data_IF_292306568538
#
_entry.id   IF_292306568538
#
_cell.length_a   1.000
_cell.length_b   1.000
_cell.length_c   1.000
_cell.angle_alpha   90.00
_cell.angle_beta   90.00
_cell.angle_gamma   90.00
#
_symmetry.space_group_name_H-M   'P 1'
#
loop_
_entity.id
_entity.type
_entity.pdbx_description
1 polymer ?
#
# COMPACT_ATOMS: atom_id res chain seq x y z
N UNK A 1 -4.71 -13.02 12.07
CA UNK A 1 -5.38 -11.71 11.54
C UNK A 1 -6.65 -11.42 10.95
N UNK A 2 -7.87 -11.04 11.59
CA UNK A 2 -9.34 -11.96 11.31
C UNK A 2 -10.41 -10.43 10.72
N UNK A 3 -11.42 -10.24 10.00
CA UNK A 3 -12.17 -9.60 9.60
C UNK A 3 -13.35 -9.83 10.83
N UNK A 4 -14.05 -8.65 11.41
CA UNK A 4 -15.22 -8.93 11.46
C UNK A 4 -16.31 -8.07 11.13
N UNK A 5 -17.36 -8.43 10.63
CA UNK A 5 -18.67 -7.39 10.45
C UNK A 5 -19.49 -7.23 11.35
N UNK A 6 -19.60 -5.66 11.85
CA UNK A 6 -20.71 -4.96 12.52
C UNK A 6 -21.44 -5.07 11.74
N UNK A 7 -23.61 -5.21 12.51
CA UNK A 7 -24.33 -5.16 11.97
C UNK A 7 -24.29 -5.10 10.24
N UNK A 8 -23.31 -5.72 9.24
CA UNK A 8 -23.29 -5.96 8.25
C UNK A 8 -22.41 -4.58 7.30
N UNK A 9 -22.42 -3.82 7.99
CA UNK A 9 -22.17 -2.22 7.39
C UNK A 9 -20.78 -1.85 7.97
N UNK A 10 -20.07 -2.01 9.10
CA UNK A 10 -18.69 -2.08 9.35
C UNK A 10 -17.71 -3.27 9.47
N UNK A 11 -16.51 -2.89 8.67
CA UNK A 11 -15.31 -3.77 8.62
C UNK A 11 -14.46 -3.62 9.83
N UNK A 12 -14.42 -4.62 10.53
CA UNK A 12 -13.52 -4.37 11.34
C UNK A 12 -12.12 -5.59 11.46
N UNK A 13 -10.86 -4.94 11.07
CA UNK A 13 -9.63 -5.97 11.07
C UNK A 13 -9.01 -6.12 12.31
N UNK A 14 -8.46 -7.05 12.97
CA UNK A 14 -7.89 -6.96 13.77
C UNK A 14 -6.33 -7.83 13.45
N UNK A 15 -5.62 -7.28 13.70
CA UNK A 15 -4.17 -7.25 13.83
C UNK A 15 -2.81 -6.98 14.47
N UNK A 16 -2.09 -7.69 15.22
CA UNK A 16 -1.41 -7.44 15.84
C UNK A 16 -1.98 -7.07 17.13
N UNK A 17 -2.96 -7.82 18.17
CA UNK A 17 -3.27 -7.50 18.84
C UNK A 17 -4.67 -6.43 19.04
N UNK A 18 -4.61 -5.51 18.04
CA UNK A 18 -5.46 -4.11 18.28
C UNK A 18 -6.44 -4.40 16.78
N UNK A 19 -7.26 -3.99 17.34
CA UNK A 19 -8.80 -3.96 16.44
C UNK A 19 -9.07 -2.77 15.99
N UNK A 20 -8.96 -2.24 14.42
CA UNK A 20 -9.50 -1.15 13.73
C UNK A 20 -10.83 -1.01 13.36
N UNK A 21 -11.30 -0.25 13.06
CA UNK A 21 -12.29 -0.35 12.05
C UNK A 21 -12.01 0.58 10.73
N UNK A 22 -11.97 -0.28 9.65
CA UNK A 22 -11.74 0.25 8.17
C UNK A 22 -12.28 1.12 7.72
N UNK A 23 -12.03 2.48 7.45
CA UNK A 23 -12.99 3.41 6.95
C UNK A 23 -13.51 3.21 5.66
N UNK A 24 -14.85 3.76 5.18
CA UNK A 24 -15.46 3.12 3.91
C UNK A 24 -14.56 3.45 2.66
N UNK A 25 -14.57 5.08 2.45
CA UNK A 25 -13.86 5.58 1.93
C UNK A 25 -12.09 4.69 1.31
N UNK A 26 -11.81 4.54 2.47
CA UNK A 26 -10.58 3.61 1.77
C UNK A 26 -10.77 2.51 1.80
N UNK A 27 -11.46 1.22 1.61
CA UNK A 27 -12.23 0.56 1.21
C UNK A 27 -12.72 0.56 -0.29
N UNK A 28 -13.57 1.64 -0.53
CA UNK A 28 -14.22 2.33 -2.08
C UNK A 28 -12.84 2.57 -2.64
N UNK A 29 -12.10 3.51 -2.58
CA UNK A 29 -10.77 3.45 -3.08
C UNK A 29 -10.03 2.76 -3.60
N UNK A 30 -10.43 1.17 -2.79
CA UNK A 30 -9.76 -0.08 -3.43
C UNK A 30 -10.02 -1.19 -4.65
N UNK A 31 -11.16 -0.61 -5.05
CA UNK A 31 -12.04 -1.39 -6.05
C UNK A 31 -11.22 -1.63 -6.75
N UNK A 32 -11.29 -2.99 -7.49
CA UNK A 32 -10.33 -3.76 -8.71
C UNK A 32 -11.10 -4.34 -9.48
N UNK A 33 -12.35 -4.14 -9.38
CA UNK A 33 -12.64 -4.40 -10.81
C UNK A 33 -12.54 -3.50 -12.17
N UNK A 34 -12.97 -4.06 -13.02
CA UNK A 34 -12.03 -3.36 -14.85
C UNK A 34 -12.52 -1.89 -15.16
N UNK A 35 -13.51 -1.62 -14.38
CA UNK A 35 -14.45 -0.63 -15.08
C UNK A 35 -13.61 0.68 -13.59
N UNK A 36 -12.50 0.10 -12.90
CA UNK A 36 -12.01 1.00 -11.75
C UNK A 36 -10.89 1.19 -11.67
N UNK A 37 -10.19 0.01 -12.55
CA UNK A 37 -8.91 -0.37 -12.51
C UNK A 37 -8.26 -0.77 -13.83
N UNK A 38 -7.54 -0.40 -14.14
CA UNK A 38 -6.71 -0.75 -15.43
C UNK A 38 -5.99 -2.31 -15.31
N UNK A 39 -6.59 -3.00 -16.15
CA UNK A 39 -5.75 -4.24 -15.70
C UNK A 39 -4.38 -4.38 -16.22
N UNK A 40 -3.73 -3.69 -17.35
CA UNK A 40 -2.57 -3.97 -17.37
C UNK A 40 -1.52 -2.73 -16.63
N UNK A 41 -1.90 -1.68 -16.81
CA UNK A 41 -0.83 -0.80 -16.15
C UNK A 41 -1.50 -0.96 -14.70
N UNK A 42 -2.20 -1.32 -13.52
CA UNK A 42 -2.73 -1.65 -12.66
C UNK A 42 -3.11 0.13 -12.13
N UNK A 43 -3.38 0.99 -13.04
CA UNK A 43 -4.05 2.59 -12.23
C UNK A 43 -4.99 2.43 -12.46
N UNK A 44 -5.83 3.31 -11.28
CA UNK A 44 -6.95 3.75 -11.24
C UNK A 44 -7.50 4.72 -12.67
N UNK A 45 -9.01 4.30 -12.61
CA UNK A 45 -9.32 4.77 -13.94
C UNK A 45 -10.25 6.07 -13.66
N UNK A 46 -10.19 6.42 -12.34
CA UNK A 46 -11.19 7.33 -11.10
C UNK A 46 -10.06 8.72 -10.13
N UNK A 47 -10.43 9.75 -10.35
CA UNK A 47 -9.48 10.24 -9.50
C UNK A 47 -10.33 10.21 -7.87
N UNK A 48 -9.72 9.58 -6.76
CA UNK A 48 -10.15 9.22 -5.65
C UNK A 48 -10.54 10.89 -4.78
N UNK A 49 -9.76 11.82 -5.41
CA UNK A 49 -10.00 13.34 -4.96
C UNK A 49 -11.54 14.14 -4.83
N UNK A 50 -12.16 13.41 -6.36
CA UNK A 50 -13.59 13.55 -6.82
C UNK A 50 -14.73 12.31 -6.11
N UNK A 51 -14.44 11.39 -5.37
CA UNK A 51 -15.27 10.92 -4.86
C UNK A 51 -15.95 11.15 -3.70
N UNK A 52 -16.99 11.11 -3.01
CA UNK A 52 -18.15 11.79 -2.10
C UNK A 52 -17.07 11.17 -0.89
N UNK A 53 -17.32 12.00 -0.62
CA UNK A 53 -16.07 11.45 1.33
C UNK A 53 -17.50 11.22 1.99
N UNK A 54 -19.04 10.82 1.52
CA UNK A 54 -19.66 10.56 2.55
C UNK A 54 -20.32 9.09 2.38
N UNK A 55 -18.88 8.63 1.48
CA UNK A 55 -19.15 7.16 0.98
C UNK A 55 -19.54 6.20 2.70
N UNK A 56 -20.28 5.22 2.49
CA UNK A 56 -20.95 4.37 3.71
C UNK A 56 -20.82 3.12 3.09
N UNK A 57 -20.99 1.89 3.65
CA UNK A 57 -21.27 0.67 3.08
C UNK A 57 -22.86 0.30 4.06
N UNK A 58 -23.64 -0.03 2.87
CA UNK A 58 -25.07 0.16 2.43
C UNK A 58 -25.20 -1.45 2.87
N UNK A 59 -23.92 -3.07 2.42
CA UNK A 59 -24.28 -3.95 3.20
C UNK A 59 -23.16 -4.51 3.21
N UNK A 60 -22.15 -5.49 3.86
CA UNK A 60 -21.25 -6.70 3.79
C UNK A 60 -21.17 -7.68 4.39
N UNK A 61 -20.60 -8.76 3.37
CA UNK A 61 -21.02 -10.26 3.71
C UNK A 61 -19.62 -10.50 3.66
N UNK A 62 -18.95 -11.97 4.48
CA UNK A 62 -18.17 -12.34 4.24
C UNK A 62 -18.27 -14.53 3.61
N UNK A 63 -17.84 -13.86 2.31
CA UNK A 63 -17.71 -15.42 1.89
C UNK A 63 -16.30 -16.17 1.66
N UNK A 64 -16.37 -17.30 2.20
CA UNK A 64 -15.36 -17.86 1.94
C UNK A 64 -13.81 -17.01 2.90
N UNK A 65 -13.00 -16.71 1.44
CA UNK A 65 -11.72 -15.82 1.76
C UNK A 65 -11.91 -14.64 1.34
N UNK A 66 -13.45 -14.22 0.88
CA UNK A 66 -13.88 -12.50 0.67
C UNK A 66 -14.47 -12.01 1.48
N UNK A 67 -14.45 -10.85 1.19
CA UNK A 67 -14.83 -9.90 1.93
C UNK A 67 -15.90 -9.35 0.46
N UNK A 68 -17.57 -8.85 0.52
CA UNK A 68 -18.20 -8.74 -0.28
C UNK A 68 -18.67 -7.45 0.03
N UNK A 69 -18.43 -6.15 -0.59
CA UNK A 69 -19.03 -5.04 0.20
C UNK A 69 -19.50 -4.60 -1.17
N UNK A 70 -20.53 -3.81 -0.65
CA UNK A 70 -22.09 -2.63 -1.69
C UNK A 70 -21.99 -1.11 -0.79
N UNK A 71 -21.07 -0.19 -1.42
CA UNK A 71 -21.51 1.05 -1.24
C UNK A 71 -22.44 1.92 -1.58
N UNK A 72 -23.04 2.88 -0.70
CA UNK A 72 -24.26 3.66 -0.94
C UNK A 72 -24.22 5.07 -2.14
N UNK A 73 -22.67 4.69 -3.13
CA UNK A 73 -22.90 5.09 -4.23
C UNK A 73 -23.48 4.06 -5.27
N UNK A 74 -23.73 2.48 -5.20
CA UNK A 74 -23.86 1.59 -5.97
C UNK A 74 -22.75 0.87 -6.92
N UNK A 75 -21.95 0.62 -5.95
CA UNK A 75 -20.74 -0.21 -6.46
C UNK A 75 -20.57 -1.02 -5.60
N UNK A 76 -20.17 -2.04 -5.90
CA UNK A 76 -20.09 -3.24 -5.40
C UNK A 76 -18.30 -3.89 -6.00
N UNK A 77 -18.20 -4.50 -4.51
CA UNK A 77 -16.66 -4.82 -4.76
C UNK A 77 -16.22 -6.18 -3.80
N UNK A 78 -15.51 -7.43 -4.39
CA UNK A 78 -15.10 -8.32 -3.87
C UNK A 78 -13.14 -8.26 -3.21
N UNK A 79 -13.03 -8.07 -1.99
CA UNK A 79 -11.56 -8.42 -1.41
C UNK A 79 -11.48 -9.33 -0.94
N UNK A 80 -10.08 -10.03 -1.55
CA UNK A 80 -9.59 -11.15 -0.74
C UNK A 80 -9.14 -10.78 0.61
N UNK A 81 -9.48 -11.51 1.87
CA UNK A 81 -9.51 -10.80 3.01
C UNK A 81 -8.10 -11.00 3.27
N UNK A 82 -6.88 -12.03 2.79
CA UNK A 82 -5.65 -12.17 3.25
C UNK A 82 -4.70 -11.06 3.04
N UNK A 83 -5.24 -10.55 1.46
CA UNK A 83 -4.33 -9.50 0.37
C UNK A 83 -5.01 -8.22 1.30
N UNK A 84 -6.13 -8.02 1.28
CA UNK A 84 -7.20 -6.92 2.11
C UNK A 84 -5.72 -6.52 3.95
N UNK A 85 -6.23 -7.89 4.48
CA UNK A 85 -5.18 -7.54 6.01
C UNK A 85 -3.57 -7.38 6.04
N UNK A 86 -3.47 -8.01 4.74
CA UNK A 86 -1.70 -7.03 4.83
C UNK A 86 -1.38 -5.73 4.47
N UNK A 87 -2.58 -5.75 3.46
CA UNK A 87 -2.21 -4.08 3.24
C UNK A 87 -2.23 -3.27 4.54
N UNK A 88 -3.40 -3.49 5.46
CA UNK A 88 -4.12 -3.03 6.38
C UNK A 88 -3.18 -2.58 7.43
N UNK A 89 -2.17 -4.25 7.72
CA UNK A 89 -1.20 -4.35 8.52
C UNK A 89 -0.17 -3.61 8.49
N UNK A 90 0.28 -3.17 7.32
CA UNK A 90 1.51 -2.23 6.58
C UNK A 90 2.22 -3.50 5.93
N UNK A 91 2.64 -3.50 4.89
CA UNK A 91 3.87 -4.45 4.27
C UNK A 91 5.16 -4.00 5.36
N UNK A 92 5.90 -4.85 5.45
CA UNK A 92 7.44 -4.91 6.10
C UNK A 92 7.58 -4.33 6.91
N UNK A 93 7.70 -4.88 8.25
CA UNK A 93 8.41 -4.73 9.81
C UNK A 93 9.70 -4.33 9.50
N UNK A 94 10.77 -5.01 8.28
CA UNK A 94 12.00 -4.40 8.02
C UNK A 94 12.42 -2.85 7.37
N UNK A 95 11.28 -2.73 6.89
CA UNK A 95 11.69 -1.17 5.96
C UNK A 95 10.78 -0.23 7.31
N UNK A 96 10.05 -0.79 8.05
CA UNK A 96 9.17 0.37 9.00
C UNK A 96 10.55 0.68 9.90
N UNK A 97 11.74 -0.73 10.46
CA UNK A 97 12.45 -0.65 11.43
C UNK A 97 13.70 0.60 11.21
N UNK A 98 13.63 0.79 9.62
CA UNK A 98 14.75 2.28 9.22
C UNK A 98 14.55 3.50 9.36
N UNK A 99 15.29 3.93 10.11
CA UNK A 99 14.87 5.29 10.79
C UNK A 99 15.44 6.14 9.80
N UNK A 100 13.93 7.05 8.87
CA UNK A 100 14.20 8.04 7.98
C UNK A 100 15.10 9.15 8.18
N UNK A 101 16.10 9.87 8.05
CA UNK A 101 17.27 10.76 8.00
C UNK A 101 16.18 11.42 7.53
N UNK A 102 16.07 12.82 8.30
CA UNK A 102 15.64 14.41 7.64
C UNK A 102 17.27 15.08 7.43
N UNK A 103 17.49 15.09 6.37
CA UNK A 103 18.50 16.05 5.72
C UNK A 103 18.40 17.28 5.26
N UNK A 104 19.58 18.63 5.64
CA UNK A 104 19.08 20.07 5.17
C UNK A 104 20.64 19.46 4.18
N UNK A 105 21.09 21.33 3.99
CA UNK A 105 22.17 21.42 3.20
C UNK A 105 23.68 21.15 3.83
N UNK A 106 23.57 20.40 5.25
CA UNK A 106 24.82 20.22 5.99
C UNK A 106 24.30 18.64 6.19
N UNK A 107 23.83 18.18 5.22
CA UNK A 107 24.32 16.55 4.80
C UNK A 107 25.16 16.03 4.47
N UNK A 108 26.38 15.73 4.91
CA UNK A 108 27.82 15.43 4.38
C UNK A 108 28.18 13.56 4.24
N UNK A 109 28.97 13.22 3.58
CA UNK A 109 29.60 11.57 3.39
C UNK A 109 28.18 10.70 3.52
N UNK A 110 27.67 11.17 2.06
CA UNK A 110 26.71 9.75 1.66
C UNK A 110 27.14 9.43 0.88
N UNK A 111 26.93 7.64 0.71
CA UNK A 111 27.78 6.76 0.26
C UNK A 111 27.09 7.01 -1.39
N UNK A 112 28.08 6.66 -2.14
CA UNK A 112 28.07 6.93 -3.23
C UNK A 112 28.12 4.97 -3.83
N UNK A 113 27.07 4.37 -4.87
CA UNK A 113 27.11 3.73 -5.75
C UNK A 113 27.70 3.90 -7.11
N UNK A 114 28.50 2.70 -7.23
CA UNK A 114 29.50 3.03 -8.21
C UNK A 114 28.32 1.19 -9.61
N UNK A 115 27.64 2.13 -10.71
CA UNK A 115 27.25 0.96 -11.45
C UNK A 115 28.49 0.11 -12.11
N UNK A 116 28.25 -1.27 -12.67
CA UNK A 116 28.40 -2.18 -13.02
C UNK A 116 27.38 -3.21 -13.80
N UNK A 117 28.08 -4.00 -14.64
CA UNK A 117 26.92 -5.16 -15.56
C UNK A 117 27.03 -5.94 -13.78
N UNK A 118 25.80 -6.16 -14.28
CA UNK A 118 25.28 -7.22 -12.79
C UNK A 118 24.88 -6.51 -11.79
N UNK A 119 25.08 -4.91 -11.55
CA UNK A 119 25.03 -4.20 -10.03
C UNK A 119 23.33 -4.60 -9.75
N UNK A 120 22.63 -4.86 -10.56
CA UNK A 120 21.04 -5.17 -9.90
C UNK A 120 21.01 -6.50 -9.54
N UNK A 121 21.46 -7.21 -9.66
CA UNK A 121 21.58 -8.77 -8.77
C UNK A 121 22.96 -8.64 -7.61
N UNK A 122 23.14 -7.82 -6.77
CA UNK A 122 24.10 -7.27 -5.92
C UNK A 122 23.79 -7.12 -4.89
N UNK A 123 24.11 -7.61 -3.33
CA UNK A 123 24.22 -6.62 -2.48
C UNK A 123 24.30 -5.18 -2.75
N UNK A 124 25.24 -5.04 -3.07
CA UNK A 124 25.38 -3.68 -3.56
C UNK A 124 23.95 -2.44 -3.76
N UNK A 125 23.50 -3.39 -4.90
CA UNK A 125 22.22 -2.98 -4.76
C UNK A 125 21.26 -2.97 -3.84
N UNK A 126 21.15 -4.11 -2.82
CA UNK A 126 20.64 -3.75 -1.64
C UNK A 126 20.47 -2.76 -1.00
N UNK A 127 21.98 -2.62 -0.47
CA UNK A 127 22.66 -1.73 0.36
C UNK A 127 21.92 0.11 -0.82
N UNK A 128 21.76 0.02 -1.70
CA UNK A 128 21.44 1.30 -2.26
C UNK A 128 20.12 1.68 -2.15
N UNK A 129 19.46 0.49 -1.85
CA UNK A 129 17.70 0.75 -1.64
C UNK A 129 17.79 0.99 -0.26
N UNK A 130 18.35 0.35 0.43
CA UNK A 130 18.48 0.34 1.71
C UNK A 130 18.21 1.95 2.43
N UNK A 131 19.87 3.06 1.04
CA UNK A 131 19.72 4.00 1.52
C UNK A 131 19.15 5.06 1.19
N UNK A 132 18.26 4.35 -0.38
CA UNK A 132 17.24 5.01 -0.61
C UNK A 132 15.84 5.39 -0.06
N UNK A 133 15.75 4.14 0.24
CA UNK A 133 14.36 4.11 1.43
C UNK A 133 14.58 5.71 3.21
N UNK A 134 16.27 5.58 3.42
CA UNK A 134 16.14 6.32 4.38
C UNK A 134 16.67 7.56 4.35
N UNK A 135 16.99 8.23 2.90
CA UNK A 135 18.03 9.51 2.86
C UNK A 135 16.58 9.85 1.72
N UNK A 136 16.17 9.00 0.64
CA UNK A 136 14.98 9.67 0.05
C UNK A 136 15.81 9.83 -1.69
N UNK A 137 17.15 9.51 -1.20
CA UNK A 137 18.17 10.27 -2.77
C UNK A 137 18.61 8.60 -2.55
N UNK A 138 19.96 8.95 -3.92
CA UNK A 138 20.72 8.19 -3.95
C UNK A 138 21.82 8.53 -4.84
N UNK A 139 23.41 8.23 -4.44
CA UNK A 139 23.67 8.57 -6.43
C UNK A 139 24.80 7.73 -6.61
N UNK A 140 24.38 7.95 -7.24
CA UNK A 140 24.92 6.12 -8.57
C UNK A 140 26.10 6.88 -9.30
N UNK A 141 27.32 6.61 -9.83
CA UNK A 141 28.74 6.76 -10.60
C UNK A 141 28.44 5.77 -11.56
N UNK A 142 29.28 6.19 -12.71
CA UNK A 142 29.60 5.41 -14.05
C UNK A 142 28.52 4.91 -14.55
N UNK A 143 27.33 5.56 -14.64
CA UNK A 143 26.42 5.12 -14.89
C UNK A 143 26.71 5.03 -16.64
N UNK A 144 26.35 3.95 -17.72
CA UNK A 144 26.56 4.22 -18.99
C UNK A 144 25.60 5.38 -19.50
N UNK A 145 26.06 6.20 -20.57
CA UNK A 145 25.54 7.09 -21.38
C UNK A 145 24.67 6.96 -22.10
#
# INVERSE_FOLDING_TARGET
MKIELIDNKKVIIEANGSKKEIHPFWLRERVSESEHLDPGTRQRLFDPATMNFKIDIDEANIDGDYLNIKFNDGISSKYEIKKLSSEFAGIDNELESIEKVKWDCNLKNIKNFEYKDGFFETKEMYEMLISFYKYGFVIIKKYPN
#
